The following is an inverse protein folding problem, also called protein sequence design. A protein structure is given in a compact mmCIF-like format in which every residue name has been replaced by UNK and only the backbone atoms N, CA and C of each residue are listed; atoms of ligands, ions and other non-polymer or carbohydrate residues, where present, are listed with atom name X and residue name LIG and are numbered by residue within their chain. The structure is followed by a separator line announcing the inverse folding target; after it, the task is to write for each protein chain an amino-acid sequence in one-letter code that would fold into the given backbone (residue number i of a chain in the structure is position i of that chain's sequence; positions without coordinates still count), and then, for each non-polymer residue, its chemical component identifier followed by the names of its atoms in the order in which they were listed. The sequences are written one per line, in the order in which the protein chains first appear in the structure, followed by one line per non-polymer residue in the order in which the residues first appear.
data_IF_375541272298
#
_entry.id   IF_375541272298
#
_cell.length_a   1.000
_cell.length_b   1.000
_cell.length_c   1.000
_cell.angle_alpha   90.00
_cell.angle_beta   90.00
_cell.angle_gamma   90.00
#
_symmetry.space_group_name_H-M   'P 1'
#
loop_
_entity.id
_entity.type
_entity.pdbx_description
1 polymer ?
#
# COMPACT_ATOMS: atom_id res chain seq x y z
N UNK A 1 18.37 59.39 -17.02
CA UNK A 1 16.82 59.07 -17.04
C UNK A 1 16.53 57.40 -17.11
N UNK A 2 17.12 56.37 -16.27
CA UNK A 2 17.12 54.79 -16.29
C UNK A 2 15.65 54.71 -16.25
N UNK A 3 15.47 54.43 -17.69
CA UNK A 3 14.15 53.08 -17.56
C UNK A 3 14.44 51.94 -16.96
N UNK A 4 13.44 51.06 -15.64
CA UNK A 4 13.53 50.21 -15.21
C UNK A 4 12.59 49.34 -15.85
N UNK A 5 13.32 48.16 -16.79
CA UNK A 5 12.04 46.88 -17.33
C UNK A 5 11.86 46.56 -16.44
N UNK A 6 10.72 46.45 -16.13
CA UNK A 6 10.15 45.64 -14.80
C UNK A 6 9.52 43.95 -15.53
N UNK A 7 10.27 42.84 -15.51
CA UNK A 7 10.26 41.68 -16.39
C UNK A 7 8.81 40.50 -15.32
N UNK A 8 7.96 40.68 -15.81
CA UNK A 8 6.69 39.94 -15.75
C UNK A 8 6.87 38.26 -15.86
N UNK A 9 7.37 37.72 -14.53
CA UNK A 9 7.24 36.36 -14.47
C UNK A 9 6.06 35.65 -14.43
N UNK A 10 5.46 35.26 -15.79
CA UNK A 10 4.21 34.56 -15.69
C UNK A 10 4.45 33.20 -15.08
N UNK A 11 4.15 33.01 -14.15
CA UNK A 11 4.14 31.66 -13.32
C UNK A 11 3.15 30.93 -13.95
N UNK A 12 3.15 30.30 -15.13
CA UNK A 12 2.09 29.35 -15.86
C UNK A 12 1.78 28.44 -14.75
N UNK A 13 0.55 28.37 -14.70
CA UNK A 13 -0.07 27.46 -13.58
C UNK A 13 -0.15 26.06 -14.39
N UNK A 14 0.53 25.09 -13.46
CA UNK A 14 0.85 23.54 -13.90
C UNK A 14 -0.67 23.58 -14.15
N UNK A 15 -1.01 22.23 -15.63
CA UNK A 15 -1.85 21.91 -15.67
C UNK A 15 -2.70 20.95 -13.97
N UNK A 16 -3.90 21.29 -14.17
CA UNK A 16 -4.52 19.99 -13.18
C UNK A 16 -4.34 18.48 -13.97
N UNK A 17 -3.61 18.08 -12.47
CA UNK A 17 -3.66 16.85 -12.60
C UNK A 17 -4.73 15.29 -12.99
N UNK A 18 -4.66 15.24 -14.11
CA UNK A 18 -6.10 14.53 -14.87
C UNK A 18 -6.01 12.78 -14.17
N UNK A 19 -6.61 12.14 -13.19
CA UNK A 19 -6.87 11.05 -13.08
C UNK A 19 -7.46 9.96 -13.95
N UNK A 20 -7.14 8.93 -14.51
CA UNK A 20 -8.19 7.98 -15.17
C UNK A 20 -8.02 6.47 -14.70
N UNK A 21 -9.18 6.35 -15.13
CA UNK A 21 -9.41 4.88 -14.81
C UNK A 21 -8.75 4.22 -15.77
N UNK A 22 -8.60 2.99 -15.33
CA UNK A 22 -8.39 1.59 -15.97
C UNK A 22 -8.58 0.17 -15.30
N UNK A 23 -8.29 -0.37 -16.29
CA UNK A 23 -8.76 -2.14 -16.08
C UNK A 23 -7.80 -3.34 -16.11
N UNK A 24 -6.70 -3.75 -15.92
CA UNK A 24 -6.15 -4.91 -16.20
C UNK A 24 -6.32 -6.33 -15.97
N UNK A 25 -6.20 -6.96 -16.86
CA UNK A 25 -6.85 -8.48 -16.64
C UNK A 25 -5.88 -9.41 -16.12
N UNK A 26 -6.08 -9.81 -15.29
CA UNK A 26 -5.43 -10.82 -13.85
C UNK A 26 -5.88 -12.12 -14.22
N UNK A 27 -5.65 -13.27 -14.96
CA UNK A 27 -5.88 -14.83 -15.11
C UNK A 27 -7.95 -14.43 -14.99
N UNK A 28 -8.51 -13.42 -15.89
CA UNK A 28 -10.16 -13.35 -15.96
C UNK A 28 -10.44 -12.55 -14.78
N UNK A 29 -9.90 -12.20 -13.88
CA UNK A 29 -10.06 -11.34 -12.52
C UNK A 29 -9.75 -9.85 -13.14
N UNK A 30 -10.48 -8.98 -13.17
CA UNK A 30 -10.16 -7.34 -13.75
C UNK A 30 -10.19 -6.71 -12.57
N UNK A 31 -9.18 -6.19 -12.58
CA UNK A 31 -8.13 -4.98 -11.70
C UNK A 31 -8.48 -4.20 -12.08
N UNK A 32 -9.30 -2.78 -11.29
CA UNK A 32 -9.18 -1.48 -11.58
C UNK A 32 -8.10 -0.70 -10.98
N UNK A 33 -7.69 0.45 -11.58
CA UNK A 33 -6.62 1.01 -10.96
C UNK A 33 -6.80 2.51 -12.06
N UNK A 34 -6.02 3.53 -11.00
CA UNK A 34 -6.30 4.94 -11.33
C UNK A 34 -5.27 5.32 -11.33
N UNK A 35 -4.73 6.04 -12.72
CA UNK A 35 -3.64 6.60 -13.32
C UNK A 35 -3.57 8.09 -13.27
N UNK A 36 -2.10 8.51 -13.51
CA UNK A 36 -1.73 10.26 -13.56
C UNK A 36 -0.16 9.87 -14.31
N UNK A 37 0.17 11.13 -14.45
CA UNK A 37 1.51 11.43 -15.09
C UNK A 37 1.93 10.43 -16.18
N UNK A 38 2.98 10.96 -16.16
CA UNK A 38 3.94 10.05 -17.55
C UNK A 38 5.25 10.01 -17.16
N UNK A 39 5.70 8.89 -17.56
CA UNK A 39 7.86 8.67 -16.64
C UNK A 39 7.78 7.17 -16.35
N UNK A 40 8.63 7.16 -15.69
CA UNK A 40 8.70 5.74 -14.72
C UNK A 40 8.03 5.18 -14.27
N UNK A 41 6.97 3.96 -13.79
CA UNK A 41 5.86 3.35 -13.63
C UNK A 41 6.32 3.36 -11.81
N UNK A 42 5.13 3.97 -11.34
CA UNK A 42 5.06 3.61 -9.87
C UNK A 42 3.24 3.22 -9.65
N UNK A 43 3.80 1.91 -9.19
CA UNK A 43 2.18 0.80 -8.67
C UNK A 43 2.39 1.25 -7.29
N UNK A 44 0.77 1.69 -7.05
CA UNK A 44 0.35 1.96 -5.44
C UNK A 44 -0.49 0.81 -4.98
N UNK A 45 -0.46 0.33 -3.69
CA UNK A 45 -1.47 -0.97 -3.49
C UNK A 45 -1.32 -0.64 -1.95
N UNK A 46 -2.94 -0.16 -2.00
CA UNK A 46 -4.10 -0.09 -0.63
C UNK A 46 -3.59 -1.39 0.11
N UNK A 47 -4.21 -0.85 1.54
CA UNK A 47 -4.38 -2.45 2.60
C UNK A 47 -5.87 -2.48 2.95
N UNK A 48 -6.06 -2.63 4.05
CA UNK A 48 -7.80 -3.10 4.89
C UNK A 48 -7.86 -1.76 6.16
N UNK A 49 -8.85 -1.17 6.15
CA UNK A 49 -9.61 -0.45 4.88
C UNK A 49 -9.57 -0.10 4.26
N UNK A 50 -9.21 0.14 3.26
CA UNK A 50 -8.87 1.46 2.12
C UNK A 50 -8.74 1.06 0.43
N UNK A 51 -9.04 1.62 -0.35
CA UNK A 51 -9.19 1.78 -1.80
C UNK A 51 -7.98 2.81 -2.74
N UNK A 52 -7.80 2.54 -3.77
CA UNK A 52 -6.80 3.40 -4.32
C UNK A 52 -6.84 5.39 -3.95
N UNK A 53 -7.79 5.65 -3.58
CA UNK A 53 -7.91 7.25 -3.64
C UNK A 53 -7.44 7.30 -1.78
N UNK A 54 -7.13 6.26 -0.89
CA UNK A 54 -5.65 6.48 -0.61
C UNK A 54 -4.46 7.41 -0.49
N UNK A 55 -4.33 7.05 -2.06
CA UNK A 55 -3.10 7.36 -2.51
C UNK A 55 -2.64 8.65 -3.37
N UNK A 56 -3.99 9.82 -3.14
CA UNK A 56 -4.53 10.95 -3.63
C UNK A 56 -3.42 12.02 -4.30
N UNK A 57 -2.80 11.95 -2.28
CA UNK A 57 -2.20 12.98 -2.49
C UNK A 57 -0.41 12.71 -2.78
N UNK A 58 -0.41 11.45 -2.64
CA UNK A 58 1.33 10.72 -3.57
C UNK A 58 0.91 11.10 -4.85
N UNK A 59 -0.02 10.37 -5.57
CA UNK A 59 -0.50 10.44 -6.98
C UNK A 59 0.04 12.04 -7.12
N UNK A 60 -0.62 12.97 -6.75
CA UNK A 60 -0.29 14.48 -7.53
C UNK A 60 1.18 14.74 -6.86
N UNK A 61 1.72 14.42 -5.71
CA UNK A 61 2.91 14.53 -5.75
C UNK A 61 3.99 13.88 -6.63
N UNK A 62 3.67 13.43 -7.17
CA UNK A 62 4.41 12.12 -8.16
C UNK A 62 4.19 12.31 -9.53
N UNK A 63 3.13 12.57 -9.76
CA UNK A 63 2.63 12.22 -11.27
C UNK A 63 3.35 13.11 -12.20
N UNK A 64 3.70 14.64 -11.68
CA UNK A 64 4.57 15.57 -12.55
C UNK A 64 6.07 15.19 -12.92
N UNK A 65 6.56 13.83 -12.48
CA UNK A 65 7.88 13.29 -12.69
C UNK A 65 7.74 11.69 -13.25
N UNK A 66 6.56 11.03 -12.69
CA UNK A 66 6.57 9.62 -12.61
C UNK A 66 4.68 9.45 -13.62
N UNK A 67 5.15 7.99 -13.92
CA UNK A 67 3.31 7.53 -13.95
C UNK A 67 2.89 7.18 -13.04
N UNK A 68 1.92 7.34 -12.36
CA UNK A 68 1.40 6.71 -10.99
C UNK A 68 0.12 5.85 -11.68
N UNK A 69 0.03 4.52 -10.84
CA UNK A 69 -1.25 3.72 -11.09
C UNK A 69 -1.44 3.37 -9.37
N UNK A 70 -2.57 3.79 -8.77
CA UNK A 70 -2.94 3.43 -7.91
C UNK A 70 -3.70 2.02 -8.04
N UNK A 71 -3.64 1.39 -7.80
CA UNK A 71 -4.88 -0.06 -7.87
C UNK A 71 -5.78 -0.01 -6.77
N UNK A 72 -7.15 -0.59 -6.89
CA UNK A 72 -7.89 -1.14 -5.96
C UNK A 72 -7.60 -2.64 -5.91
N UNK A 73 -7.11 -3.46 -4.97
CA UNK A 73 -7.21 -4.85 -4.52
C UNK A 73 -8.40 -5.34 -5.08
N UNK A 74 -8.41 -6.80 -5.76
CA UNK A 74 -9.53 -7.47 -6.15
C UNK A 74 -9.99 -7.81 -4.60
N UNK A 75 -11.83 -7.82 -4.83
CA UNK A 75 -12.44 -7.94 -3.39
C UNK A 75 -13.09 -6.27 -3.16
N UNK A 76 -12.31 -5.59 -3.56
CA UNK A 76 -12.72 -4.05 -3.65
C UNK A 76 -13.24 -3.07 -4.49
N UNK A 77 -13.92 -2.32 -4.31
CA UNK A 77 -14.41 -0.98 -4.91
C UNK A 77 -14.65 -1.47 -6.05
N UNK A 78 -13.98 -1.21 -6.87
CA UNK A 78 -14.52 -1.03 -8.35
C UNK A 78 -13.80 -2.69 -9.45
N UNK A 79 -12.36 -3.17 -8.68
CA UNK A 79 -12.11 -4.70 -8.91
C UNK A 79 -13.00 -5.74 -8.85
N UNK A 80 -12.92 -6.60 -9.52
CA UNK A 80 -13.46 -8.18 -9.08
C UNK A 80 -13.57 -8.45 -7.93
N UNK A 81 -14.67 -9.10 -7.24
CA UNK A 81 -14.56 -9.85 -6.12
C UNK A 81 -15.18 -11.48 -6.13
N UNK A 82 -14.45 -11.86 -6.74
CA UNK A 82 -14.40 -13.77 -7.30
C UNK A 82 -14.67 -13.84 -5.39
N UNK A 83 -15.71 -14.90 -5.38
CA UNK A 83 -16.08 -15.73 -4.34
C UNK A 83 -14.83 -17.03 -3.90
N UNK A 84 -14.79 -17.41 -2.42
CA UNK A 84 -13.82 -18.11 -2.28
C UNK A 84 -12.93 -17.72 -1.78
N UNK A 85 -12.19 -17.82 -0.34
CA UNK A 85 -10.95 -18.03 0.36
C UNK A 85 -9.74 -17.98 -0.72
N UNK A 86 -10.22 -19.49 -1.59
CA UNK A 86 -8.65 -19.74 -2.37
C UNK A 86 -8.49 -18.56 -3.66
N UNK A 87 -9.31 -17.90 -3.68
CA UNK A 87 -9.19 -16.40 -4.54
C UNK A 87 -8.41 -15.54 -4.27
N UNK A 88 -8.25 -15.46 -3.05
CA UNK A 88 -7.19 -14.70 -2.20
C UNK A 88 -5.99 -15.35 -1.65
N UNK A 89 -5.34 -16.00 -2.19
CA UNK A 89 -4.18 -16.80 -2.27
C UNK A 89 -3.08 -15.64 -2.85
N UNK A 90 -1.97 -15.70 -2.13
CA UNK A 90 -1.01 -14.70 -2.00
C UNK A 90 -0.19 -14.09 -3.41
N UNK A 91 -0.23 -15.32 -3.74
CA UNK A 91 0.35 -15.61 -5.78
C UNK A 91 -0.52 -15.11 -6.40
N UNK A 92 -2.05 -15.34 -6.04
CA UNK A 92 -3.06 -14.50 -6.89
C UNK A 92 -2.43 -13.09 -6.84
N UNK A 93 -2.83 -12.30 -5.55
CA UNK A 93 -2.71 -10.88 -5.17
C UNK A 93 -1.13 -10.23 -5.65
N UNK A 94 -0.19 -11.57 -5.91
CA UNK A 94 1.00 -10.63 -6.85
C UNK A 94 0.98 -10.93 -7.95
N UNK A 95 -0.10 -11.69 -8.54
CA UNK A 95 -0.06 -11.68 -9.90
C UNK A 95 -1.21 -10.44 -10.62
N UNK A 96 -1.78 -9.86 -9.71
CA UNK A 96 -2.67 -8.56 -9.99
C UNK A 96 -2.05 -7.49 -10.09
N UNK A 97 -0.72 -7.41 -9.13
CA UNK A 97 0.09 -6.14 -9.73
C UNK A 97 1.17 -6.14 -10.83
N UNK A 98 1.28 -7.89 -11.33
CA UNK A 98 2.24 -7.78 -12.42
C UNK A 98 1.20 -7.72 -13.49
N UNK A 99 -0.08 -7.93 -13.74
CA UNK A 99 -0.42 -7.79 -14.35
C UNK A 99 -0.98 -6.14 -14.64
N UNK A 100 -1.12 -5.48 -13.62
CA UNK A 100 -1.21 -3.84 -13.85
C UNK A 100 0.13 -3.53 -14.52
N UNK A 101 1.05 -3.69 -13.91
CA UNK A 101 2.61 -3.56 -15.03
C UNK A 101 2.58 -3.69 -16.28
N UNK A 102 2.21 -4.95 -16.33
CA UNK A 102 2.52 -5.22 -17.82
C UNK A 102 1.56 -4.62 -18.60
N UNK A 103 -0.11 -4.35 -18.12
CA UNK A 103 -0.84 -3.50 -18.97
C UNK A 103 -0.95 -2.52 -19.36
N UNK A 104 0.00 -1.61 -18.39
CA UNK A 104 0.70 -0.16 -18.25
C UNK A 104 1.96 -0.46 -19.71
N UNK A 105 2.59 -1.82 -19.92
CA UNK A 105 3.42 -1.43 -21.19
C UNK A 105 4.92 -1.61 -20.55
N UNK A 106 5.01 -2.26 -19.16
CA UNK A 106 6.49 -1.84 -18.23
C UNK A 106 6.50 -3.15 -18.18
N UNK A 107 8.03 -3.45 -18.13
CA UNK A 107 8.60 -4.46 -17.60
C UNK A 107 8.79 -4.34 -16.06
N UNK A 108 9.11 -3.62 -15.48
CA UNK A 108 9.31 -3.42 -13.69
C UNK A 108 8.58 -1.91 -13.87
N UNK A 109 8.64 -1.58 -12.27
CA UNK A 109 7.50 -0.38 -11.62
C UNK A 109 8.65 -0.38 -10.44
N UNK A 110 8.63 0.97 -9.83
CA UNK A 110 8.40 1.30 -8.64
C UNK A 110 6.84 0.42 -7.57
N UNK A 111 7.78 -0.42 -6.73
CA UNK A 111 6.06 -1.36 -6.25
C UNK A 111 6.26 -0.04 -4.69
N UNK A 112 5.20 0.60 -4.16
CA UNK A 112 4.80 1.23 -3.02
C UNK A 112 2.87 -0.22 -2.60
N UNK A 113 2.87 0.18 -1.09
CA UNK A 113 2.48 -0.84 -0.49
C UNK A 113 2.43 -0.35 0.89
N UNK A 114 1.09 0.02 1.51
CA UNK A 114 0.54 -0.25 2.52
C UNK A 114 -0.26 -1.09 3.35
N UNK A 115 -0.17 -1.45 4.54
CA UNK A 115 -0.64 -2.42 5.19
C UNK A 115 -1.31 -3.85 4.33
N UNK A 116 -1.98 -4.51 3.72
CA UNK A 116 -1.80 -5.60 2.89
C UNK A 116 -1.17 -5.53 1.49
N UNK A 117 -1.55 -4.16 1.30
CA UNK A 117 -0.30 -3.58 -0.20
C UNK A 117 0.97 -3.62 -0.06
N UNK A 118 1.52 -3.76 1.66
CA UNK A 118 2.70 -3.68 1.94
C UNK A 118 3.12 -5.19 1.79
N UNK A 119 1.90 -5.82 2.45
CA UNK A 119 2.31 -7.54 2.43
C UNK A 119 2.72 -8.36 1.24
N UNK A 120 1.83 -7.53 0.00
CA UNK A 120 1.79 -8.11 -1.41
C UNK A 120 3.13 -7.45 -1.72
N UNK A 121 3.42 -6.26 -1.53
CA UNK A 121 4.10 -6.18 -2.13
C UNK A 121 5.98 -6.46 -1.54
N UNK A 122 6.08 -6.70 -0.28
CA UNK A 122 7.15 -7.23 0.34
C UNK A 122 6.95 -8.84 -0.55
N UNK A 123 6.01 -9.40 -0.79
CA UNK A 123 5.81 -10.89 -1.14
C UNK A 123 6.18 -10.78 -3.13
N UNK A 124 5.73 -9.90 -3.50
CA UNK A 124 5.95 -9.30 -4.87
C UNK A 124 7.27 -9.34 -5.29
N UNK A 125 8.41 -8.45 -4.32
CA UNK A 125 9.51 -8.03 -4.55
C UNK A 125 10.61 -9.50 -4.44
N UNK A 126 9.97 -10.47 -3.61
CA UNK A 126 10.82 -12.15 -3.36
C UNK A 126 10.53 -12.86 -4.28
N UNK A 127 9.15 -12.91 -5.07
CA UNK A 127 8.78 -13.62 -6.25
C UNK A 127 9.33 -13.57 -7.23
N UNK A 128 8.97 -12.02 -7.35
CA UNK A 128 9.09 -11.12 -8.92
C UNK A 128 10.24 -10.41 -9.01
N UNK A 129 11.44 -10.39 -7.95
CA UNK A 129 12.69 -9.04 -8.34
C UNK A 129 12.54 -8.15 -9.22
N UNK A 130 12.61 -8.79 -10.54
CA UNK A 130 13.52 -8.66 -11.60
C UNK A 130 11.83 -7.51 -11.88
N UNK A 131 10.62 -7.90 -11.71
CA UNK A 131 9.77 -6.86 -11.92
C UNK A 131 10.12 -5.33 -10.81
N UNK A 132 10.58 -5.37 -9.92
CA UNK A 132 10.81 -4.10 -9.14
C UNK A 132 12.17 -3.59 -8.97
N UNK A 133 11.72 -2.16 -9.42
CA UNK A 133 12.56 -1.25 -9.79
C UNK A 133 13.34 -0.85 -8.11
N UNK A 134 12.28 -0.40 -7.16
CA UNK A 134 12.34 0.22 -6.12
C UNK A 134 11.30 -0.48 -5.19
N UNK A 135 11.52 -0.94 -3.91
CA UNK A 135 10.53 -1.00 -2.89
C UNK A 135 10.19 -0.24 -1.90
N UNK A 136 8.74 0.67 -1.97
CA UNK A 136 8.11 1.29 -0.47
C UNK A 136 7.14 0.97 0.39
N UNK A 137 7.76 1.06 1.45
CA UNK A 137 6.42 0.25 2.13
C UNK A 137 6.13 0.99 3.07
N UNK A 138 4.97 1.18 3.38
CA UNK A 138 3.93 2.08 4.78
C UNK A 138 3.64 1.39 5.66
N UNK A 139 3.78 1.40 7.12
CA UNK A 139 2.79 0.61 8.05
C UNK A 139 2.86 -0.72 7.40
N UNK A 140 4.19 -1.77 7.09
CA UNK A 140 3.69 -2.41 7.38
C UNK A 140 5.49 -3.15 7.64
N UNK A 141 5.94 -3.80 8.57
CA UNK A 141 6.77 -4.35 8.88
C UNK A 141 7.81 -5.40 7.54
N UNK A 142 8.92 -5.64 8.23
CA UNK A 142 9.47 -6.73 7.14
C UNK A 142 8.90 -7.96 7.60
N UNK A 143 7.92 -8.90 6.81
CA UNK A 143 7.74 -10.55 7.07
C UNK A 143 8.07 -11.01 8.39
N UNK A 144 9.48 -11.50 8.22
CA UNK A 144 10.43 -11.74 9.29
C UNK A 144 10.32 -11.12 10.63
N UNK A 145 9.95 -9.66 10.89
CA UNK A 145 10.03 -9.09 11.81
C UNK A 145 8.96 -9.18 12.07
N UNK A 146 7.94 -9.07 11.42
CA UNK A 146 6.36 -9.38 12.29
C UNK A 146 6.16 -10.57 12.38
N UNK A 147 6.57 -11.65 11.65
CA UNK A 147 6.69 -12.77 12.47
C UNK A 147 7.36 -13.21 13.94
N UNK A 148 8.47 -12.29 14.05
CA UNK A 148 8.88 -12.68 15.03
C UNK A 148 8.31 -12.27 16.68
N UNK A 149 7.99 -10.38 15.84
CA UNK A 149 6.47 -10.01 17.10
C UNK A 149 5.82 -10.69 17.49
N UNK A 150 5.49 -11.42 16.42
CA UNK A 150 3.84 -12.45 16.87
C UNK A 150 4.48 -13.71 17.48
N UNK A 151 5.35 -14.35 16.96
CA UNK A 151 6.27 -15.51 18.34
C UNK A 151 6.41 -15.10 19.48
N UNK A 152 6.96 -13.74 20.00
CA UNK A 152 7.90 -13.12 20.91
C UNK A 152 7.34 -12.16 21.61
N UNK A 153 6.27 -11.25 21.17
CA UNK A 153 5.77 -9.88 22.08
C UNK A 153 4.13 -10.33 21.86
N UNK A 154 3.90 -10.06 23.48
CA UNK A 154 2.78 -9.90 23.74
C UNK A 154 2.25 -8.81 23.22
N UNK A 155 2.47 -8.03 23.70
CA UNK A 155 1.81 -6.98 22.96
C UNK A 155 1.61 -6.61 21.57
N UNK A 156 2.66 -7.47 20.37
CA UNK A 156 2.13 -7.40 19.19
C UNK A 156 1.07 -8.76 19.07
N UNK A 157 1.16 -9.44 20.03
CA UNK A 157 -0.12 -10.66 19.98
C UNK A 157 -1.41 -9.69 20.16
N UNK A 158 -1.02 -9.04 21.28
CA UNK A 158 -3.21 -8.69 21.33
C UNK A 158 -3.08 -7.41 20.20
N UNK A 159 -2.29 -6.68 19.96
CA UNK A 159 -2.45 -6.05 18.94
C UNK A 159 -3.33 -6.21 17.26
N UNK A 160 -2.62 -7.62 17.64
CA UNK A 160 -3.48 -8.05 16.36
C UNK A 160 -4.55 -9.51 16.67
N UNK A 161 -5.19 -9.18 17.78
CA UNK A 161 -6.46 -9.80 18.56
C UNK A 161 -7.78 -9.77 17.05
N UNK A 162 -7.11 -8.48 16.36
CA UNK A 162 -8.31 -8.50 14.97
C UNK A 162 -8.49 -9.26 13.51
N UNK A 163 -6.79 -9.37 13.29
CA UNK A 163 -6.31 -10.46 12.68
C UNK A 163 -7.01 -11.91 12.74
N UNK A 164 -7.48 -12.54 13.83
CA UNK A 164 -7.70 -13.50 14.68
C UNK A 164 -9.11 -13.83 14.30
N UNK A 165 -9.96 -12.66 15.12
CA UNK A 165 -11.12 -12.68 14.61
C UNK A 165 -11.78 -12.63 13.27
N UNK A 166 -10.89 -11.61 12.99
CA UNK A 166 -11.49 -11.66 10.73
C UNK A 166 -11.28 -13.05 10.06
N UNK A 167 -10.42 -14.01 10.52
CA UNK A 167 -10.53 -15.14 10.29
C UNK A 167 -11.11 -16.19 10.56
N UNK A 168 -12.35 -15.16 11.26
CA UNK A 168 -13.29 -16.61 11.43
C UNK A 168 -14.63 -16.56 10.29
N UNK A 169 -15.53 -17.41 10.31
CA UNK A 169 -16.58 -17.47 9.40
C UNK A 169 -16.81 -15.95 8.52
N UNK A 170 -17.88 -15.94 9.70
CA UNK A 170 -18.91 -14.72 9.61
C UNK A 170 -18.38 -13.39 10.21
N UNK A 171 -16.72 -13.23 10.35
CA UNK A 171 -16.69 -12.22 10.59
C UNK A 171 -17.11 -10.78 9.67
N UNK A 172 -17.02 -11.09 8.34
CA UNK A 172 -17.69 -9.98 7.88
C UNK A 172 -19.25 -9.50 8.14
N UNK A 173 -20.34 -10.25 8.80
CA UNK A 173 -21.29 -9.80 8.93
C UNK A 173 -21.25 -8.96 9.63
N UNK A 174 -20.23 -8.47 10.48
CA UNK A 174 -19.73 -7.26 11.51
C UNK A 174 -19.30 -5.88 10.75
N UNK A 175 -18.90 -5.99 9.52
CA UNK A 175 -18.84 -5.11 9.16
C UNK A 175 -19.88 -4.24 7.84
N UNK A 176 -20.03 -2.78 8.12
CA UNK A 176 -20.41 -2.19 7.48
C UNK A 176 -19.95 -0.88 6.67
N UNK A 177 -20.30 -0.23 5.57
CA UNK A 177 -19.11 1.05 4.97
C UNK A 177 -19.43 1.86 6.03
N UNK A 178 -20.09 1.87 6.54
CA UNK A 178 -19.90 3.44 7.63
C UNK A 178 -18.81 3.24 8.91
N UNK A 179 -18.62 1.86 9.41
CA UNK A 179 -18.24 1.29 10.36
C UNK A 179 -16.22 1.14 9.78
N UNK A 180 -15.96 0.96 8.29
CA UNK A 180 -14.98 1.03 7.77
C UNK A 180 -14.27 1.99 7.77
N UNK A 181 -15.56 2.82 7.21
CA UNK A 181 -14.57 4.40 7.04
C UNK A 181 -14.62 5.35 8.85
N UNK A 182 -14.67 4.59 9.49
CA UNK A 182 -14.69 5.09 10.99
C UNK A 182 -13.46 6.05 11.29
N UNK A 183 -12.51 5.53 10.79
CA UNK A 183 -10.75 6.33 10.86
C UNK A 183 -10.59 7.20 9.91
N UNK A 184 -12.08 7.07 8.88
CA UNK A 184 -11.55 8.28 7.77
C UNK A 184 -11.97 9.93 8.67
N UNK A 185 -11.13 10.99 9.02
CA UNK A 185 -10.90 12.21 9.72
C UNK A 185 -11.49 13.41 8.75
N UNK A 186 -11.17 12.89 7.52
CA UNK A 186 -10.96 14.18 6.13
C UNK A 186 -12.86 14.09 5.95
N UNK A 187 -13.81 14.96 6.08
CA UNK A 187 -15.00 14.91 5.65
C UNK A 187 -15.28 15.11 4.34
N UNK A 188 -14.40 15.36 3.93
CA UNK A 188 -14.30 15.73 2.18
C UNK A 188 -14.21 14.13 1.35
N UNK A 189 -13.33 13.36 1.81
CA UNK A 189 -12.71 12.07 1.68
C UNK A 189 -14.04 11.13 2.21
N UNK A 190 -14.71 10.60 3.46
CA UNK A 190 -15.47 10.32 4.07
C UNK A 190 -16.80 9.42 3.38
N UNK A 191 -17.07 10.21 2.58
CA UNK A 191 -18.01 10.02 2.10
C UNK A 191 -18.11 8.95 0.97
N UNK A 192 -16.84 9.33 0.29
CA UNK A 192 -16.34 8.34 -0.99
C UNK A 192 -15.57 7.30 -0.54
N UNK A 193 -15.03 7.31 0.65
CA UNK A 193 -14.68 5.72 1.53
C UNK A 193 -15.64 4.75 1.64
N UNK A 194 -17.44 5.72 1.61
CA UNK A 194 -18.36 4.72 2.60
C UNK A 194 -18.79 4.32 1.16
N UNK A 195 -18.88 5.10 -0.43
CA UNK A 195 -19.45 4.54 -1.40
C UNK A 195 -18.26 3.83 -1.81
N UNK A 196 -17.30 3.38 -1.51
CA UNK A 196 -16.13 2.78 -2.14
C UNK A 196 -16.22 1.60 -1.41
N UNK A 197 -16.41 1.46 -0.03
CA UNK A 197 -16.84 0.08 0.42
C UNK A 197 -18.60 -0.30 0.48
N UNK A 198 -19.11 -0.07 -0.03
CA UNK A 198 -20.31 -0.07 -0.54
C UNK A 198 -20.58 -0.91 -1.76
N UNK A 199 -19.48 -0.77 -2.52
CA UNK A 199 -18.92 -1.39 -3.67
C UNK A 199 -18.46 -2.58 -3.35
N UNK A 200 -17.66 -2.11 -2.49
CA UNK A 200 -16.70 -3.67 -1.89
C UNK A 200 -17.41 -4.96 -1.35
N UNK A 201 -16.62 -6.43 -1.08
CA UNK A 201 -16.98 -7.18 -0.87
C UNK A 201 -16.70 -7.41 0.50
N UNK A 202 -17.55 -7.54 1.56
CA UNK A 202 -17.02 -7.61 2.95
C UNK A 202 -16.29 -8.86 3.65
N UNK A 203 -16.92 -9.61 2.86
CA UNK A 203 -16.31 -11.61 2.86
C UNK A 203 -14.96 -11.64 2.25
N UNK A 204 -14.52 -11.02 1.07
CA UNK A 204 -13.50 -10.42 0.20
C UNK A 204 -12.29 -10.33 0.83
N UNK A 205 -12.89 -9.09 1.64
CA UNK A 205 -11.67 -8.56 2.16
C UNK A 205 -11.38 -9.33 3.28
N UNK A 206 -12.05 -9.97 4.54
CA UNK A 206 -11.82 -10.93 5.01
C UNK A 206 -10.90 -12.28 4.68
N UNK A 207 -11.41 -12.73 3.57
CA UNK A 207 -10.79 -13.31 2.80
C UNK A 207 -8.95 -13.23 2.34
N UNK A 208 -8.61 -12.29 2.22
CA UNK A 208 -6.60 -11.90 2.86
C UNK A 208 -6.44 -12.52 4.52
N UNK A 209 -7.44 -12.16 5.48
CA UNK A 209 -6.76 -12.60 6.93
C UNK A 209 -6.76 -14.10 7.14
N UNK A 210 -7.82 -14.08 6.51
CA UNK A 210 -8.71 -16.06 6.88
C UNK A 210 -7.30 -16.41 5.43
N UNK A 211 -7.02 -16.20 4.62
CA UNK A 211 -5.87 -17.17 3.88
C UNK A 211 -4.42 -17.00 3.56
N UNK A 212 -3.74 -15.79 4.15
CA UNK A 212 -2.55 -15.33 4.43
C UNK A 212 -2.22 -14.79 6.02
N UNK A 213 -3.32 -14.50 6.72
CA UNK A 213 -2.65 -13.99 8.09
C UNK A 213 -1.80 -15.48 8.79
N UNK A 214 -0.94 -15.06 9.58
CA UNK A 214 -0.44 -16.25 10.56
C UNK A 214 -1.69 -16.80 11.44
N UNK A 215 -1.51 -17.74 11.80
CA UNK A 215 -2.70 -18.62 12.90
C UNK A 215 -1.72 -19.05 14.38
N UNK A 216 -2.42 -18.72 15.26
CA UNK A 216 -1.46 -19.59 16.23
C UNK A 216 -1.46 -21.39 16.45
N UNK A 217 -0.28 -21.67 16.76
CA UNK A 217 0.69 -21.26 17.62
C UNK A 217 1.69 -20.47 16.66
N UNK A 218 1.74 -19.33 16.76
CA UNK A 218 2.61 -18.27 15.95
C UNK A 218 4.45 -18.83 15.93
N UNK A 219 4.94 -18.79 15.01
CA UNK A 219 6.36 -19.11 14.91
C UNK A 219 7.17 -18.05 14.04
N UNK A 220 8.40 -18.08 14.88
CA UNK A 220 9.19 -16.90 13.93
C UNK A 220 9.98 -17.55 13.07
N UNK A 221 8.92 -17.42 12.00
CA UNK A 221 9.98 -17.61 10.56
C UNK A 221 10.65 -16.83 9.83
N UNK A 222 11.74 -17.62 9.77
CA UNK A 222 12.57 -16.52 8.62
C UNK A 222 12.59 -17.32 7.39
N UNK A 223 12.21 -16.22 6.33
CA UNK A 223 12.17 -16.37 5.06
C UNK A 223 13.60 -15.81 4.81
N UNK A 224 14.53 -17.42 4.13
CA UNK A 224 15.77 -17.61 3.83
C UNK A 224 16.05 -16.71 2.79
N UNK A 225 15.22 -16.02 2.08
CA UNK A 225 16.18 -15.32 0.71
C UNK A 225 15.81 -13.51 1.32
N UNK A 226 17.21 -13.48 1.07
CA UNK A 226 17.55 -11.91 1.11
C UNK A 226 17.46 -11.05 -0.19
N UNK A 227 16.60 -10.14 0.28
CA UNK A 227 16.00 -8.66 -0.88
C UNK A 227 17.25 -8.35 -1.18
N UNK A 228 17.47 -8.05 -3.06
CA UNK A 228 18.60 -7.20 -3.48
C UNK A 228 17.69 -6.30 -3.98
N UNK A 229 16.92 -5.67 -3.43
CA UNK A 229 16.15 -4.45 -4.17
C UNK A 229 15.86 -3.09 -3.28
N UNK A 230 16.53 -1.43 -3.44
CA UNK A 230 16.44 -0.38 -2.62
C UNK A 230 15.15 -0.44 -1.62
N UNK A 231 15.26 -0.27 -0.66
CA UNK A 231 13.93 -0.11 0.36
C UNK A 231 13.98 1.07 0.72
N UNK A 232 12.90 1.72 0.88
CA UNK A 232 12.17 2.56 1.62
C UNK A 232 11.40 1.96 2.60
N UNK A 233 11.22 2.74 4.07
CA UNK A 233 10.28 2.20 4.97
C UNK A 233 9.91 3.18 5.46
N UNK A 234 8.12 3.65 5.94
CA UNK A 234 7.56 4.55 6.29
C UNK A 234 7.19 4.47 7.26
N UNK A 235 6.73 4.29 8.86
CA UNK A 235 6.06 3.83 9.64
C UNK A 235 5.44 5.32 10.75
N UNK A 236 4.58 5.28 11.12
CA UNK A 236 3.70 6.00 11.76
C UNK A 236 3.76 5.24 13.05
N UNK A 237 4.24 5.45 14.15
CA UNK A 237 4.71 5.54 15.71
C UNK A 237 3.70 4.96 16.54
N UNK A 238 2.39 6.11 15.94
CA UNK A 238 1.40 5.69 16.77
C UNK A 238 0.67 4.55 16.22
N UNK A 239 1.30 3.46 15.41
CA UNK A 239 0.03 2.39 14.71
C UNK A 239 0.14 1.63 16.23
N UNK A 240 -1.34 1.17 16.32
CA UNK A 240 -2.12 0.22 17.08
C UNK A 240 -1.72 -1.24 16.68
N UNK A 241 -1.95 -1.20 15.02
CA UNK A 241 -2.10 -2.76 14.77
C UNK A 241 -0.57 -3.43 14.61
N UNK A 242 0.42 -2.87 13.87
CA UNK A 242 1.40 -3.11 13.59
C UNK A 242 2.60 -2.32 14.07
N UNK A 243 3.07 -2.54 15.32
CA UNK A 243 3.59 -1.84 15.90
C UNK A 243 5.15 -1.95 15.71
N UNK A 244 5.89 -0.51 16.09
CA UNK A 244 7.34 -0.34 16.01
C UNK A 244 8.47 -1.13 16.28
N UNK A 245 8.31 -2.02 17.13
CA UNK A 245 9.59 -2.96 17.36
C UNK A 245 9.81 -4.41 16.40
N UNK A 246 8.70 -4.62 15.46
CA UNK A 246 8.91 -5.54 14.70
C UNK A 246 9.59 -4.90 13.30
N UNK A 247 10.09 -3.46 13.29
CA UNK A 247 11.08 -2.73 12.36
C UNK A 247 12.18 -3.08 12.91
N UNK A 248 12.79 -3.70 13.90
CA UNK A 248 14.19 -3.62 14.15
C UNK A 248 14.69 -5.20 13.57
N UNK A 249 16.15 -5.11 13.13
CA UNK A 249 16.61 -5.81 12.15
C UNK A 249 16.40 -6.36 10.74
N UNK A 250 15.67 -5.28 10.10
CA UNK A 250 15.23 -5.10 8.88
C UNK A 250 16.40 -4.95 7.81
N UNK A 251 17.37 -4.43 8.42
CA UNK A 251 18.61 -4.35 7.76
C UNK A 251 18.77 -5.56 7.57
N UNK A 252 19.19 -6.78 8.18
CA UNK A 252 19.87 -8.25 8.36
C UNK A 252 19.16 -9.44 7.25
N UNK A 253 17.93 -8.57 6.49
CA UNK A 253 17.04 -9.21 5.40
C UNK A 253 17.30 -9.05 4.48
N UNK A 254 18.16 -8.13 4.05
CA UNK A 254 18.53 -7.00 2.83
C UNK A 254 19.87 -7.45 2.30
N UNK A 255 19.80 -7.06 0.95
CA UNK A 255 21.47 -7.07 0.81
C UNK A 255 21.42 -6.06 -0.18
N UNK A 256 20.23 -4.81 -0.27
CA UNK A 256 20.54 -3.75 -0.33
C UNK A 256 20.22 -2.49 0.41
N UNK A 257 20.08 -1.33 -0.17
CA UNK A 257 20.07 -0.02 1.04
C UNK A 257 18.77 0.40 1.62
N UNK A 258 18.52 0.54 2.63
CA UNK A 258 17.52 0.57 3.93
C UNK A 258 17.41 2.42 3.81
N UNK A 259 16.58 2.56 3.78
CA UNK A 259 16.60 3.78 4.32
C UNK A 259 14.98 3.62 5.21
N UNK A 260 15.04 4.11 6.54
CA UNK A 260 13.86 3.52 7.41
C UNK A 260 13.37 5.46 7.96
N UNK A 261 11.93 5.53 8.05
CA UNK A 261 11.36 6.84 8.42
C UNK A 261 10.76 6.71 9.53
N UNK A 262 10.27 7.32 10.43
CA UNK A 262 9.37 7.19 11.53
C UNK A 262 8.92 8.12 11.52
N UNK A 263 7.47 8.21 11.90
CA UNK A 263 6.74 9.70 12.13
C UNK A 263 6.01 9.26 13.48
N UNK A 264 6.11 10.00 14.53
CA UNK A 264 6.31 10.25 16.03
C UNK A 264 4.83 10.21 16.26
N UNK A 265 3.61 11.50 15.27
CA UNK A 265 2.78 11.82 15.56
C UNK A 265 1.76 10.88 14.48
N UNK A 266 2.04 10.04 13.34
CA UNK A 266 1.35 9.66 12.65
C UNK A 266 1.15 7.80 13.31
N UNK A 267 -0.12 7.28 12.85
CA UNK A 267 -1.21 6.21 12.99
C UNK A 267 -1.00 5.72 11.77
N UNK A 268 -1.89 4.24 11.88
CA UNK A 268 -1.31 3.11 10.94
C UNK A 268 -1.79 3.84 9.06
N UNK A 269 -2.36 4.71 9.30
CA UNK A 269 -2.70 5.40 7.80
C UNK A 269 -1.59 6.30 7.39
N UNK A 270 -0.26 6.29 7.79
CA UNK A 270 0.71 7.13 7.48
C UNK A 270 0.73 8.16 6.43
N UNK A 271 0.26 7.54 5.32
CA UNK A 271 0.17 7.86 3.93
C UNK A 271 -1.11 9.37 3.89
N UNK A 272 -1.52 9.33 5.27
CA UNK A 272 -3.17 10.39 5.23
C UNK A 272 -2.63 11.28 6.10
N UNK A 273 -2.65 10.61 7.35
CA UNK A 273 -1.93 11.58 8.43
C UNK A 273 -0.95 12.20 8.57
N UNK A 274 0.36 12.41 7.75
CA UNK A 274 1.10 12.58 7.09
C UNK A 274 1.64 13.14 5.86
N UNK A 275 0.96 13.47 5.20
CA UNK A 275 0.54 12.98 3.59
C UNK A 275 2.03 13.82 3.44
N UNK A 276 2.00 15.16 3.64
CA UNK A 276 3.55 16.03 3.18
C UNK A 276 4.52 15.33 3.20
N UNK A 277 4.77 15.01 4.63
CA UNK A 277 6.15 14.33 4.93
C UNK A 277 6.59 13.12 3.92
N UNK A 278 5.41 12.35 4.00
CA UNK A 278 5.44 11.08 3.23
C UNK A 278 5.70 11.13 1.76
N UNK A 279 5.18 12.25 1.42
CA UNK A 279 5.73 12.79 -0.52
C UNK A 279 6.56 13.16 -0.74
N UNK A 280 6.96 14.15 0.11
CA UNK A 280 8.35 14.80 0.20
C UNK A 280 9.97 13.48 0.53
N UNK A 281 9.14 12.42 1.63
CA UNK A 281 10.07 11.40 1.73
C UNK A 281 10.32 10.64 0.74
N UNK A 282 9.18 10.41 -0.13
CA UNK A 282 9.22 9.32 -1.34
C UNK A 282 10.00 9.98 -2.47
N UNK A 283 9.53 11.19 -2.91
CA UNK A 283 10.44 12.09 -3.71
C UNK A 283 11.95 12.37 -3.49
N UNK A 284 12.29 12.31 -2.01
CA UNK A 284 13.40 12.39 -1.90
C UNK A 284 14.41 11.75 -2.03
N UNK A 285 13.63 10.07 -2.13
CA UNK A 285 14.28 8.91 -2.10
C UNK A 285 14.48 8.37 -3.38
N UNK A 286 13.75 9.36 -3.93
CA UNK A 286 13.56 8.34 -5.65
C UNK A 286 14.55 8.95 -6.27
N UNK A 287 15.02 10.45 -5.86
CA UNK A 287 15.93 11.53 -6.43
C UNK A 287 17.29 11.27 -5.92
N UNK A 288 17.49 10.22 -5.68
CA UNK A 288 18.84 9.32 -4.88
C UNK A 288 19.11 8.40 -6.24
#
# INVERSE_FOLDING_TARGET
MRAAVLALLLAAALPAIEFKDGYANSNGVKIHYVTAGQGPLVVMIHGFPDFWYTWRNQMEALAPQYQVAAIDLRGYNLSDKPEGAENYDMRLLIADVAAVIKHLGRDKAIVVGHDWGGAISWQFAFHMPQMVERLIILNLPHPNGLSRELATNAKQQEASAYARRFQTPDSHKALTPERLAGWVTDPAAKPKYIEAFGRSSMDAMMNYYRRNYPREPYQATVAPQRLNVPVLMIHGLRDTALLSPALNGTWDWLDADLTLVTIPNASHFVQQDASDLVSKSIKSWLNR
#
